data_IF_296682136067
#
_entry.id   IF_296682136067
#
_cell.length_a   1.000
_cell.length_b   1.000
_cell.length_c   1.000
_cell.angle_alpha   90.00
_cell.angle_beta   90.00
_cell.angle_gamma   90.00
#
_symmetry.space_group_name_H-M   'P 1'
#
loop_
_entity.id
_entity.type
_entity.pdbx_description
1 polymer ?
#
# COMPACT_ATOMS: atom_id res chain seq x y z
N UNK A 1 3.88 -15.55 18.95
CA UNK A 1 4.09 -14.44 18.66
C UNK A 1 4.17 -13.36 17.21
N UNK A 2 3.15 -13.68 16.63
CA UNK A 2 2.95 -13.06 14.96
C UNK A 2 3.85 -11.93 14.84
N UNK A 3 4.52 -11.49 16.18
CA UNK A 3 4.63 -9.74 16.09
C UNK A 3 6.29 -9.46 15.64
N UNK A 4 7.00 -10.65 15.89
CA UNK A 4 8.45 -10.81 15.54
C UNK A 4 8.51 -11.50 14.26
N UNK A 5 7.40 -11.56 13.34
CA UNK A 5 7.60 -12.11 11.89
C UNK A 5 7.62 -11.16 10.91
N UNK A 6 8.66 -10.95 9.75
CA UNK A 6 8.98 -10.11 8.88
C UNK A 6 9.24 -10.54 7.78
N UNK A 7 8.53 -9.78 6.45
CA UNK A 7 9.30 -9.84 5.39
C UNK A 7 10.06 -9.28 4.63
N UNK A 8 11.25 -10.80 4.29
CA UNK A 8 12.44 -10.15 4.32
C UNK A 8 12.90 -9.89 2.47
N UNK A 9 13.50 -9.35 2.39
CA UNK A 9 14.11 -8.44 0.74
C UNK A 9 13.71 -9.91 -0.20
N UNK A 10 14.12 -10.58 0.00
CA UNK A 10 14.19 -12.19 -0.52
C UNK A 10 13.05 -12.37 -0.89
N UNK A 11 12.06 -11.85 -0.28
CA UNK A 11 10.38 -12.29 -0.53
C UNK A 11 9.71 -13.45 0.61
N UNK A 12 10.70 -13.85 1.17
CA UNK A 12 10.71 -15.26 2.27
C UNK A 12 10.56 -14.35 3.78
N UNK A 13 9.79 -15.29 4.34
CA UNK A 13 9.14 -15.16 5.94
C UNK A 13 10.10 -15.23 7.03
N UNK A 14 10.67 -14.70 7.66
CA UNK A 14 11.24 -15.12 8.92
C UNK A 14 11.19 -14.47 9.65
N UNK A 15 11.64 -15.15 11.22
CA UNK A 15 11.65 -14.07 12.47
C UNK A 15 12.55 -13.19 12.26
N UNK A 16 12.14 -12.04 12.83
CA UNK A 16 12.88 -10.71 12.98
C UNK A 16 14.09 -10.43 14.07
N UNK A 17 14.54 -11.54 14.82
CA UNK A 17 16.11 -12.00 14.91
C UNK A 17 16.84 -12.82 14.31
N UNK A 18 16.45 -13.58 13.12
CA UNK A 18 16.85 -13.92 12.22
C UNK A 18 17.07 -15.31 12.90
N UNK A 19 16.45 -15.89 14.13
CA UNK A 19 16.47 -17.23 14.22
C UNK A 19 15.62 -18.41 13.20
N UNK A 20 15.68 -19.79 13.14
CA UNK A 20 14.94 -20.29 12.71
C UNK A 20 13.78 -20.36 13.53
N UNK A 21 12.51 -20.66 12.74
CA UNK A 21 11.17 -20.89 13.41
C UNK A 21 10.78 -22.04 13.93
N UNK A 22 10.56 -22.25 15.41
CA UNK A 22 10.05 -23.62 15.94
C UNK A 22 9.45 -24.31 14.90
N UNK A 23 9.38 -25.73 14.75
CA UNK A 23 8.85 -26.65 13.72
C UNK A 23 7.15 -26.41 14.01
N UNK A 24 6.34 -26.31 13.64
CA UNK A 24 4.94 -27.07 14.57
C UNK A 24 3.92 -27.98 13.40
N UNK A 25 4.12 -29.15 14.15
CA UNK A 25 3.59 -30.61 14.55
C UNK A 25 1.85 -30.38 13.32
N UNK A 26 1.28 -29.57 13.21
CA UNK A 26 0.15 -29.08 12.48
C UNK A 26 0.53 -29.15 10.83
N UNK A 27 1.57 -28.58 10.82
CA UNK A 27 1.84 -28.06 8.78
C UNK A 27 2.01 -29.62 8.51
N UNK A 28 1.37 -29.48 7.37
CA UNK A 28 1.38 -30.96 6.83
C UNK A 28 1.44 -30.66 5.27
N UNK A 29 2.86 -30.95 4.19
CA UNK A 29 3.02 -30.76 2.75
C UNK A 29 2.08 -31.92 1.98
N UNK A 30 1.61 -31.18 0.84
CA UNK A 30 1.60 -32.01 -0.27
C UNK A 30 2.27 -31.67 -1.68
N UNK A 31 2.51 -32.96 -1.75
CA UNK A 31 3.61 -33.01 -2.94
C UNK A 31 2.91 -33.06 -4.42
N UNK A 32 3.02 -32.20 -5.23
CA UNK A 32 3.01 -32.35 -6.70
C UNK A 32 1.98 -31.22 -6.72
N UNK A 33 1.88 -30.24 -5.58
CA UNK A 33 0.86 -29.08 -5.83
C UNK A 33 1.43 -27.77 -5.60
N UNK A 34 1.52 -26.65 -6.39
CA UNK A 34 2.43 -25.69 -5.98
C UNK A 34 1.21 -24.39 -5.36
N UNK A 35 1.46 -23.66 -4.13
CA UNK A 35 0.67 -22.73 -3.44
C UNK A 35 0.84 -21.62 -4.28
N UNK A 36 -0.26 -21.36 -4.95
CA UNK A 36 -0.62 -19.92 -5.66
C UNK A 36 -0.67 -18.94 -5.12
N UNK A 37 -0.82 -17.34 -5.70
CA UNK A 37 -0.71 -16.58 -4.98
C UNK A 37 -2.27 -16.05 -4.50
N UNK A 38 -2.01 -15.30 -2.92
CA UNK A 38 -3.54 -15.00 -2.44
C UNK A 38 -3.56 -13.86 -3.11
N UNK A 39 -3.16 -13.41 -3.98
CA UNK A 39 -3.83 -11.49 -4.83
C UNK A 39 -4.35 -12.34 -6.04
N UNK A 40 -5.71 -11.13 -5.60
CA UNK A 40 -6.87 -10.95 -6.94
C UNK A 40 -6.71 -9.55 -7.39
N UNK A 41 -6.25 -10.37 -8.65
CA UNK A 41 -5.77 -9.25 -9.72
C UNK A 41 -6.98 -7.71 -9.89
N UNK A 42 -7.82 -8.70 -9.96
CA UNK A 42 -8.95 -7.89 -10.54
C UNK A 42 -9.55 -6.62 -9.06
N UNK A 43 -9.43 -6.91 -7.80
CA UNK A 43 -9.18 -6.37 -7.17
C UNK A 43 -8.43 -5.27 -6.88
N UNK A 44 -7.22 -5.36 -7.07
CA UNK A 44 -5.49 -4.71 -6.90
C UNK A 44 -6.03 -3.60 -8.15
N UNK A 45 -6.87 -4.04 -9.37
CA UNK A 45 -6.55 -3.32 -10.48
C UNK A 45 -7.78 -1.87 -9.96
N UNK A 46 -8.69 -2.28 -9.27
CA UNK A 46 -9.82 -1.48 -9.03
C UNK A 46 -9.00 -0.76 -8.05
N UNK A 47 -8.70 -0.89 -6.67
CA UNK A 47 -7.81 -0.23 -5.84
C UNK A 47 -6.99 0.89 -6.54
N UNK A 48 -5.98 0.30 -7.67
CA UNK A 48 -5.03 1.06 -8.27
C UNK A 48 -5.45 2.53 -8.75
N UNK A 49 -6.89 2.11 -9.62
CA UNK A 49 -7.82 3.00 -10.30
C UNK A 49 -8.49 4.05 -9.29
N UNK A 50 -8.71 3.64 -7.86
CA UNK A 50 -9.21 4.34 -6.83
C UNK A 50 -8.42 5.32 -6.57
N UNK A 51 -7.42 4.92 -6.23
CA UNK A 51 -5.72 5.47 -5.39
C UNK A 51 -6.19 6.61 -6.86
N UNK A 52 -5.58 6.11 -8.35
CA UNK A 52 -5.26 7.22 -8.98
C UNK A 52 -6.36 8.35 -9.31
N UNK A 53 -7.66 7.91 -9.22
CA UNK A 53 -8.36 9.18 -9.41
C UNK A 53 -8.42 10.05 -8.14
N UNK A 54 -8.42 9.58 -6.78
CA UNK A 54 -8.26 10.10 -5.01
C UNK A 54 -7.32 10.87 -5.79
N UNK A 55 -5.82 10.59 -6.29
CA UNK A 55 -4.85 11.30 -6.15
C UNK A 55 -4.74 12.68 -7.53
N UNK A 56 -5.63 12.38 -8.20
CA UNK A 56 -5.83 13.35 -9.41
C UNK A 56 -7.24 14.43 -8.63
N UNK A 57 -7.87 14.13 -7.59
CA UNK A 57 -9.29 14.99 -7.16
C UNK A 57 -7.81 15.52 -6.04
N UNK A 58 -6.94 15.42 -5.25
CA UNK A 58 -6.37 15.74 -4.64
C UNK A 58 -5.26 17.16 -4.69
N UNK A 59 -4.74 16.74 -6.29
CA UNK A 59 -3.89 17.74 -7.19
C UNK A 59 -4.82 18.94 -7.39
N UNK A 60 -5.98 18.45 -8.11
CA UNK A 60 -7.01 19.44 -8.32
C UNK A 60 -7.24 20.54 -7.30
N UNK A 61 -7.25 20.02 -5.90
CA UNK A 61 -8.39 20.48 -4.87
C UNK A 61 -7.15 21.37 -4.30
N UNK A 62 -5.32 20.82 -4.52
CA UNK A 62 -4.60 21.99 -4.74
C UNK A 62 -4.37 23.36 -5.22
N UNK A 63 -4.32 23.25 -7.08
CA UNK A 63 -4.44 23.75 -7.64
C UNK A 63 -5.71 24.72 -7.15
N UNK A 64 -6.93 24.58 -7.54
CA UNK A 64 -8.30 25.49 -6.85
C UNK A 64 -7.81 26.19 -5.34
N UNK A 65 -7.24 25.55 -4.59
CA UNK A 65 -6.87 26.78 -4.03
C UNK A 65 -5.98 27.36 -3.74
N UNK A 66 -4.47 27.31 -4.37
CA UNK A 66 -3.34 28.20 -5.07
C UNK A 66 -4.57 29.96 -6.14
N UNK A 67 -5.10 28.92 -6.89
CA UNK A 67 -5.82 29.89 -7.91
C UNK A 67 -6.89 30.92 -7.04
N UNK A 68 -7.86 30.47 -5.88
CA UNK A 68 -8.51 31.07 -5.24
C UNK A 68 -7.34 32.16 -4.18
N UNK A 69 -6.06 31.72 -3.55
CA UNK A 69 -5.26 32.09 -2.72
C UNK A 69 -4.82 33.41 -3.54
N UNK A 70 -4.43 33.48 -4.82
CA UNK A 70 -3.86 34.33 -5.66
C UNK A 70 -4.90 35.49 -5.89
N UNK A 71 -6.37 34.88 -6.42
CA UNK A 71 -7.40 35.87 -6.69
C UNK A 71 -7.46 36.89 -5.22
N UNK A 72 -7.49 36.44 -3.98
CA UNK A 72 -7.87 37.23 -2.49
C UNK A 72 -6.62 37.81 -2.58
N UNK A 73 -5.18 37.66 -2.69
CA UNK A 73 -4.83 38.76 -2.72
C UNK A 73 -4.30 39.61 -3.89
N UNK A 74 -4.80 39.40 -5.06
CA UNK A 74 -5.11 40.35 -6.10
C UNK A 74 -6.39 41.43 -5.78
N UNK A 75 -7.23 41.08 -5.20
CA UNK A 75 -7.88 41.70 -4.44
C UNK A 75 -7.50 43.04 -3.30
N UNK A 76 -6.95 42.61 -2.36
CA UNK A 76 -6.55 42.80 -1.15
C UNK A 76 -5.41 44.06 -1.81
N UNK A 77 -5.03 43.96 -3.07
CA UNK A 77 -3.53 44.99 -3.76
C UNK A 77 -4.33 46.30 -4.64
N UNK A 78 -5.51 45.79 -4.63
CA UNK A 78 -6.51 46.76 -5.69
C UNK A 78 -7.70 47.57 -4.71
N UNK A 79 -7.18 47.27 -3.14
CA UNK A 79 -8.25 47.59 -2.30
C UNK A 79 -7.06 48.99 -1.67
#
# INVERSE_FOLDING_TARGET
DLANVLKRPDGLVGLGDGEIAPADASVKVFSGVLETSNVNLGRAMIEMIELSRRFEIEVRMMRVADENASAAAELLRNS
#
